data_IF_449493586953
#
_entry.id   IF_449493586953
#
_cell.length_a   1.000
_cell.length_b   1.000
_cell.length_c   1.000
_cell.angle_alpha   90.00
_cell.angle_beta   90.00
_cell.angle_gamma   90.00
#
_symmetry.space_group_name_H-M   'P 1'
#
loop_
_entity.id
_entity.type
_entity.pdbx_description
1 polymer ?
#
# COMPACT_ATOMS: atom_id res chain seq x y z
N UNK A 1 -14.12 -22.77 -29.66
CA UNK A 1 -13.55 -21.53 -29.27
C UNK A 1 -14.00 -20.30 -28.96
N UNK A 2 -14.64 -20.09 -29.08
CA UNK A 2 -16.32 -18.97 -29.01
C UNK A 2 -16.47 -18.65 -27.65
N UNK A 3 -16.98 -19.89 -26.87
CA UNK A 3 -17.04 -19.63 -25.70
C UNK A 3 -16.21 -19.24 -24.37
N UNK A 4 -14.74 -19.57 -24.76
CA UNK A 4 -13.83 -19.53 -24.20
C UNK A 4 -13.29 -18.51 -24.63
N UNK A 5 -13.71 -17.46 -25.37
CA UNK A 5 -13.06 -16.15 -25.70
C UNK A 5 -14.26 -15.07 -24.90
N UNK A 6 -15.32 -15.28 -25.03
CA UNK A 6 -16.34 -14.59 -24.07
C UNK A 6 -16.00 -14.93 -22.80
N UNK A 7 -15.67 -15.96 -22.21
CA UNK A 7 -16.09 -16.04 -20.69
C UNK A 7 -13.71 -15.45 -20.57
N UNK A 8 -12.98 -15.55 -20.94
CA UNK A 8 -12.15 -14.87 -21.10
C UNK A 8 -12.07 -13.53 -20.81
N UNK A 9 -12.80 -12.45 -21.92
CA UNK A 9 -13.22 -10.84 -21.73
C UNK A 9 -14.36 -10.81 -20.79
N UNK A 10 -15.31 -11.33 -20.24
CA UNK A 10 -15.62 -11.50 -19.14
C UNK A 10 -15.00 -11.51 -17.55
N UNK A 11 -14.27 -12.45 -17.40
CA UNK A 11 -12.93 -12.39 -16.25
C UNK A 11 -12.27 -10.98 -16.41
N UNK A 12 -11.59 -10.53 -17.78
CA UNK A 12 -11.29 -9.39 -17.54
C UNK A 12 -12.02 -8.31 -17.23
N UNK A 13 -12.74 -7.58 -17.95
CA UNK A 13 -13.94 -6.98 -17.20
C UNK A 13 -13.87 -7.04 -16.10
N UNK A 14 -14.04 -8.22 -15.49
CA UNK A 14 -14.36 -7.90 -14.10
C UNK A 14 -13.27 -7.70 -13.19
N UNK A 15 -12.26 -8.16 -13.58
CA UNK A 15 -10.96 -7.64 -12.91
C UNK A 15 -10.83 -6.18 -13.24
N UNK A 16 -11.29 -5.52 -14.53
CA UNK A 16 -10.46 -4.03 -14.09
C UNK A 16 -11.34 -2.92 -13.67
N UNK A 17 -12.76 -3.71 -13.09
CA UNK A 17 -13.74 -3.11 -12.83
C UNK A 17 -13.31 -3.01 -11.12
N UNK A 18 -12.90 -4.76 -10.63
CA UNK A 18 -12.26 -4.63 -9.41
C UNK A 18 -11.12 -3.86 -9.09
N UNK A 19 -10.22 -4.03 -10.06
CA UNK A 19 -8.63 -2.86 -9.85
C UNK A 19 -8.92 -1.49 -9.73
N UNK A 20 -10.56 -1.15 -10.34
CA UNK A 20 -10.82 0.19 -10.37
C UNK A 20 -11.26 1.03 -9.06
N UNK A 21 -12.18 -0.44 -8.18
CA UNK A 21 -12.40 -0.01 -7.31
C UNK A 21 -11.30 -0.10 -6.09
N UNK A 22 -10.32 -1.36 -6.26
CA UNK A 22 -9.76 -1.33 -5.15
C UNK A 22 -8.64 0.26 -5.21
N UNK A 23 -8.30 0.89 -6.69
CA UNK A 23 -7.81 2.02 -6.79
C UNK A 23 -8.13 3.09 -6.06
N UNK A 24 -10.10 3.22 -6.43
CA UNK A 24 -10.79 4.34 -5.65
C UNK A 24 -10.46 4.68 -4.27
N UNK A 25 -10.74 3.52 -3.46
CA UNK A 25 -10.49 2.71 -2.01
C UNK A 25 -9.15 3.29 -1.75
N UNK A 26 -8.03 3.22 -2.19
CA UNK A 26 -6.86 3.26 -2.21
C UNK A 26 -6.63 5.00 -2.01
N UNK A 27 -7.23 5.61 -2.88
CA UNK A 27 -7.49 7.10 -3.04
C UNK A 27 -8.18 7.72 -1.68
N UNK A 28 -9.16 6.75 -1.23
CA UNK A 28 -9.29 7.46 0.27
C UNK A 28 -8.84 7.76 1.53
N UNK A 29 -7.68 6.13 0.78
CA UNK A 29 -6.71 6.41 2.58
C UNK A 29 -5.60 7.11 2.11
N UNK A 30 -5.92 7.80 0.67
CA UNK A 30 -4.13 8.19 0.89
C UNK A 30 -4.00 9.25 1.35
N UNK A 31 -5.16 10.45 1.49
CA UNK A 31 -4.16 11.40 2.35
C UNK A 31 -4.19 11.07 3.89
N UNK A 32 -4.83 10.36 4.56
CA UNK A 32 -5.02 9.80 5.87
C UNK A 32 -3.00 9.27 5.95
N UNK A 33 -3.07 8.52 4.87
CA UNK A 33 -1.12 7.83 5.17
C UNK A 33 -0.44 9.12 5.00
N UNK A 34 -0.96 9.72 4.06
CA UNK A 34 -0.05 11.13 3.50
C UNK A 34 0.58 11.65 4.99
N UNK A 35 -0.95 12.30 5.81
CA UNK A 35 -0.66 13.17 6.78
C UNK A 35 0.51 12.57 8.30
N UNK A 36 -0.13 10.84 7.98
CA UNK A 36 0.55 10.04 8.89
C UNK A 36 2.50 10.24 8.74
N UNK A 37 2.62 9.97 7.66
CA UNK A 37 4.10 10.01 6.38
C UNK A 37 4.58 11.23 6.97
N UNK A 38 3.56 12.12 6.96
CA UNK A 38 4.30 13.73 7.05
C UNK A 38 4.59 13.34 9.04
N UNK A 39 3.70 12.95 9.36
CA UNK A 39 4.17 13.17 10.97
C UNK A 39 5.47 12.12 11.30
N UNK A 40 5.42 11.09 10.70
CA UNK A 40 6.77 10.32 10.82
C UNK A 40 8.08 10.96 10.85
N UNK A 41 7.66 11.78 9.24
CA UNK A 41 8.97 12.63 9.21
C UNK A 41 9.46 13.49 10.02
N UNK A 42 8.51 14.28 10.46
CA UNK A 42 8.05 15.52 11.32
C UNK A 42 9.19 14.91 13.05
N UNK A 43 8.16 14.03 13.45
CA UNK A 43 9.00 12.98 14.99
C UNK A 43 10.20 12.43 14.39
N UNK A 44 10.51 11.97 13.50
CA UNK A 44 12.19 11.67 12.84
C UNK A 44 13.10 12.76 13.00
N UNK A 45 13.04 13.69 12.72
CA UNK A 45 13.37 15.11 12.33
C UNK A 45 13.94 15.45 13.81
N UNK A 46 12.64 15.41 14.59
CA UNK A 46 13.19 15.79 16.18
C UNK A 46 13.67 15.04 16.66
N UNK A 47 13.79 13.65 16.50
CA UNK A 47 14.32 12.64 17.29
C UNK A 47 15.79 12.17 16.97
N UNK A 48 15.99 12.94 15.57
CA UNK A 48 17.67 12.87 15.26
C UNK A 48 18.53 14.05 15.58
N UNK A 49 18.14 14.79 16.20
CA UNK A 49 18.79 15.87 17.35
C UNK A 49 19.26 15.02 18.24
N UNK A 50 17.92 14.09 18.94
CA UNK A 50 19.12 12.91 20.25
C UNK A 50 19.86 11.64 19.61
N UNK A 51 19.50 11.32 18.86
CA UNK A 51 19.88 9.98 18.52
C UNK A 51 20.26 9.18 17.15
N UNK A 52 21.47 8.65 17.13
CA UNK A 52 21.91 8.17 15.89
C UNK A 52 21.17 7.38 15.18
N UNK A 53 19.99 7.46 14.47
CA UNK A 53 19.02 7.00 13.45
C UNK A 53 20.40 7.02 12.28
N UNK A 54 20.38 6.45 11.11
CA UNK A 54 22.34 6.23 10.45
C UNK A 54 21.17 7.14 8.85
N UNK A 55 22.35 8.25 8.75
CA UNK A 55 22.02 9.01 7.76
C UNK A 55 21.04 8.28 6.39
N UNK A 56 21.70 6.82 6.06
CA UNK A 56 21.17 5.99 5.34
C UNK A 56 19.90 5.65 5.45
N UNK A 57 19.24 5.22 6.57
CA UNK A 57 17.98 5.42 7.24
C UNK A 57 17.13 6.61 6.73
N UNK A 58 17.36 7.54 6.83
CA UNK A 58 16.77 8.59 6.92
C UNK A 58 16.28 9.15 5.31
N UNK A 59 17.39 8.86 4.60
CA UNK A 59 17.71 8.75 3.07
C UNK A 59 16.33 7.93 2.32
N UNK A 60 16.50 6.20 2.82
CA UNK A 60 15.66 5.41 2.74
C UNK A 60 13.89 5.81 2.78
N UNK A 61 13.90 6.40 3.78
CA UNK A 61 12.14 6.97 4.50
C UNK A 61 12.02 7.79 3.47
N UNK A 62 13.02 9.18 3.43
CA UNK A 62 12.38 10.28 2.70
C UNK A 62 12.37 9.94 0.88
N UNK A 63 12.90 9.22 0.36
CA UNK A 63 12.54 8.39 -0.38
C UNK A 63 11.53 8.13 -1.16
N UNK A 64 11.58 6.95 0.05
CA UNK A 64 10.04 6.24 0.16
C UNK A 64 8.96 7.36 -0.18
N UNK A 65 8.86 8.08 0.90
CA UNK A 65 7.41 8.64 1.41
C UNK A 65 7.46 10.40 -0.24
N UNK A 66 8.61 10.39 -0.35
CA UNK A 66 8.82 11.63 -1.81
C UNK A 66 8.08 10.51 -2.98
N UNK A 67 8.35 8.94 -3.09
CA UNK A 67 8.08 8.47 -4.07
C UNK A 67 6.45 8.13 -3.90
N UNK A 68 5.90 8.34 -3.07
CA UNK A 68 4.37 7.97 -2.51
C UNK A 68 3.60 9.37 -3.04
N UNK A 69 4.29 10.49 -3.17
CA UNK A 69 3.57 11.77 -2.24
C UNK A 69 3.89 12.34 -4.26
N UNK A 70 4.82 11.58 -5.18
CA UNK A 70 4.88 12.57 -6.43
C UNK A 70 4.20 11.20 -7.54
N UNK A 71 4.08 10.13 -7.26
CA UNK A 71 3.80 8.99 -8.18
C UNK A 71 2.03 9.17 -8.27
N UNK A 72 1.68 9.18 -9.39
CA UNK A 72 0.38 8.82 -9.66
C UNK A 72 -0.03 7.46 -9.70
N UNK A 73 0.82 6.65 -9.83
CA UNK A 73 0.63 5.05 -10.19
C UNK A 73 0.23 4.24 -8.95
N UNK A 74 -1.02 4.18 -8.55
CA UNK A 74 -1.72 3.32 -7.56
C UNK A 74 -0.77 2.28 -6.99
N UNK A 75 -0.09 1.39 -7.71
CA UNK A 75 0.56 -0.05 -7.20
C UNK A 75 1.57 0.54 -6.60
N UNK A 76 2.25 1.44 -7.82
CA UNK A 76 3.49 1.98 -6.55
C UNK A 76 3.64 2.70 -5.82
N UNK A 77 2.52 3.74 -5.52
CA UNK A 77 2.09 4.26 -4.16
C UNK A 77 2.25 3.10 -3.04
N UNK A 78 1.38 1.85 -3.60
CA UNK A 78 1.02 1.03 -2.24
C UNK A 78 2.32 0.02 -2.28
N UNK A 79 3.14 0.22 -3.27
CA UNK A 79 4.37 -0.53 -2.79
C UNK A 79 5.17 0.60 -1.85
N UNK A 80 5.20 1.91 -2.68
CA UNK A 80 6.13 2.83 -1.83
C UNK A 80 5.31 3.15 -0.47
N UNK A 81 4.01 2.92 0.27
CA UNK A 81 3.76 2.62 1.45
C UNK A 81 3.28 2.02 2.34
N UNK A 82 3.86 0.18 1.77
CA UNK A 82 3.97 -0.62 2.10
C UNK A 82 5.94 -0.80 2.63
N UNK A 83 6.28 0.26 1.74
CA UNK A 83 8.30 0.02 2.14
C UNK A 83 7.95 1.21 3.14
N UNK A 84 7.22 2.40 3.36
CA UNK A 84 7.68 3.11 4.57
C UNK A 84 6.86 2.64 5.77
N UNK A 85 5.97 2.40 5.97
CA UNK A 85 5.11 0.73 6.86
C UNK A 85 6.45 0.02 7.50
N UNK A 86 7.03 -0.50 6.40
CA UNK A 86 8.36 -1.55 6.78
C UNK A 86 9.32 -0.72 7.77
N UNK A 87 10.23 0.51 7.35
CA UNK A 87 10.79 1.39 7.81
C UNK A 87 10.59 1.52 9.28
N UNK A 88 9.21 2.15 9.47
CA UNK A 88 8.21 2.40 10.64
C UNK A 88 8.38 1.52 11.50
N UNK A 89 8.64 0.03 10.87
CA UNK A 89 8.20 -0.86 12.23
C UNK A 89 9.53 -1.67 11.90
N UNK A 90 11.14 -1.05 11.27
CA UNK A 90 11.85 -1.51 11.70
C UNK A 90 12.35 -1.23 13.38
N UNK A 91 13.85 -1.71 13.50
CA UNK A 91 14.31 -1.49 14.85
C UNK A 91 14.58 -0.02 14.72
N UNK A 92 15.26 0.16 13.63
CA UNK A 92 15.78 1.50 13.58
C UNK A 92 15.19 3.22 13.72
N UNK A 93 13.53 3.03 13.13
CA UNK A 93 12.38 3.79 13.77
C UNK A 93 12.59 3.91 15.37
N UNK A 94 12.63 5.68 15.73
CA UNK A 94 12.46 5.88 17.18
C UNK A 94 10.94 5.38 17.82
N UNK A 95 10.85 4.07 18.71
CA UNK A 95 9.56 3.78 19.32
C UNK A 95 8.93 4.66 19.92
N UNK A 96 9.39 5.91 20.33
CA UNK A 96 8.43 7.31 20.77
C UNK A 96 7.58 7.59 19.62
N UNK A 97 8.35 8.13 18.54
CA UNK A 97 8.05 8.92 17.53
C UNK A 97 6.38 7.68 16.51
N UNK A 98 7.01 6.28 16.50
CA UNK A 98 6.40 5.38 16.51
C UNK A 98 4.97 5.18 17.13
N UNK A 99 4.85 5.71 18.52
CA UNK A 99 3.88 5.29 19.47
C UNK A 99 2.92 6.73 19.02
N UNK A 100 3.71 7.89 18.55
CA UNK A 100 3.09 9.37 18.10
C UNK A 100 2.11 9.10 16.74
N UNK A 101 2.27 8.59 15.82
CA UNK A 101 1.97 8.55 15.00
C UNK A 101 0.90 8.21 14.97
N UNK A 102 -0.36 9.17 14.14
CA UNK A 102 -1.46 9.23 14.26
C UNK A 102 -2.36 7.10 13.43
N UNK A 103 -3.34 7.23 14.48
CA UNK A 103 -3.60 5.84 13.62
C UNK A 103 -5.24 6.24 13.94
N UNK A 104 -5.86 7.28 12.76
CA UNK A 104 -7.16 7.58 13.48
C UNK A 104 -8.23 6.15 13.00
N UNK A 105 -8.78 5.97 13.38
CA UNK A 105 -10.04 4.75 13.44
C UNK A 105 -10.81 5.16 11.86
N UNK A 106 -10.66 6.31 11.10
CA UNK A 106 -11.23 6.44 10.02
C UNK A 106 -10.15 5.57 9.28
N UNK A 107 -8.44 6.02 9.57
CA UNK A 107 -7.61 5.24 8.34
C UNK A 107 -7.67 3.93 8.36
N UNK A 108 -7.99 3.03 9.82
CA UNK A 108 -7.86 1.53 9.76
C UNK A 108 -9.36 1.56 8.42
N UNK A 109 -10.30 2.20 8.97
CA UNK A 109 -11.67 1.58 8.28
C UNK A 109 -11.13 1.90 6.48
N UNK A 110 -10.51 2.96 6.52
CA UNK A 110 -10.26 3.02 4.84
C UNK A 110 -9.09 1.95 4.55
N UNK A 111 -8.33 1.72 5.30
CA UNK A 111 -7.40 0.34 4.80
C UNK A 111 -8.25 -0.96 5.16
N UNK A 112 -9.21 -1.45 5.62
CA UNK A 112 -9.92 -2.52 5.66
C UNK A 112 -10.82 -2.61 4.71
N UNK A 113 -11.17 -1.65 3.90
CA UNK A 113 -12.38 -1.25 3.01
C UNK A 113 -11.42 -1.62 1.42
N UNK A 114 -10.00 -0.90 1.89
CA UNK A 114 -9.39 -1.26 0.40
C UNK A 114 -9.15 -3.29 0.68
N UNK A 115 -8.39 -3.38 1.67
CA UNK A 115 -8.19 -4.43 1.55
C UNK A 115 -8.94 -5.81 1.55
N UNK A 116 -10.67 -5.32 1.77
CA UNK A 116 -11.66 -6.09 1.41
C UNK A 116 -11.83 -6.12 0.18
N UNK A 117 -11.59 -5.26 -1.13
CA UNK A 117 -11.63 -4.94 -2.32
C UNK A 117 -10.34 -6.08 -2.88
N UNK A 118 -9.35 -5.22 -2.58
CA UNK A 118 -8.04 -6.01 -2.81
C UNK A 118 -8.27 -7.73 -3.01
N UNK A 119 -8.46 -8.01 -1.83
CA UNK A 119 -9.00 -9.89 -1.19
C UNK A 119 -10.08 -10.66 -2.55
N UNK A 120 -11.01 -9.09 -3.12
CA UNK A 120 -11.70 -9.56 -3.92
C UNK A 120 -11.22 -9.88 -5.03
N UNK A 121 -10.56 -8.67 -5.74
CA UNK A 121 -9.37 -9.09 -6.56
C UNK A 121 -8.49 -10.20 -6.93
N UNK A 122 -7.72 -10.59 -5.70
CA UNK A 122 -7.14 -11.65 -5.75
C UNK A 122 -8.00 -13.01 -5.82
N UNK A 123 -9.34 -13.08 -5.33
CA UNK A 123 -10.34 -13.97 -6.08
C UNK A 123 -10.40 -14.22 -6.75
N UNK A 124 -10.90 -13.31 -7.61
CA UNK A 124 -10.87 -13.25 -8.95
C UNK A 124 -9.70 -13.85 -9.77
N UNK A 125 -8.44 -13.31 -9.89
CA UNK A 125 -6.92 -14.09 -9.95
C UNK A 125 -6.46 -15.33 -10.03
N UNK A 126 -7.50 -15.69 -8.86
CA UNK A 126 -7.00 -17.45 -8.23
C UNK A 126 -8.21 -18.44 -9.37
N UNK A 127 -9.24 -17.72 -10.00
CA UNK A 127 -10.28 -18.17 -10.45
C UNK A 127 -9.39 -18.62 -12.08
N UNK A 128 -10.22 -19.58 -12.20
CA UNK A 128 -9.68 -20.89 -13.78
C UNK A 128 -9.41 -19.30 -14.89
N UNK A 129 -10.59 -18.39 -15.36
CA UNK A 129 -10.05 -17.02 -15.94
C UNK A 129 -8.84 -16.19 -15.31
N UNK A 130 -9.14 -15.80 -14.06
CA UNK A 130 -7.80 -14.93 -13.85
C UNK A 130 -6.08 -15.38 -14.27
N UNK A 131 -6.35 -17.19 -13.49
CA UNK A 131 -4.92 -17.90 -14.22
C UNK A 131 -4.37 -17.45 -15.13
N UNK A 132 -5.90 -18.25 -16.53
CA UNK A 132 -5.43 -18.17 -17.92
C UNK A 132 -4.97 -16.74 -18.08
N UNK A 133 -5.60 -15.65 -17.68
CA UNK A 133 -5.32 -13.99 -17.86
C UNK A 133 -3.82 -13.84 -17.16
N UNK A 134 -3.24 -14.34 -16.10
CA UNK A 134 -2.10 -13.96 -15.50
C UNK A 134 -1.01 -14.59 -16.00
N UNK A 135 -0.69 -15.74 -16.88
CA UNK A 135 0.15 -16.56 -17.84
C UNK A 135 0.33 -15.09 -19.02
N UNK A 136 -0.80 -14.17 -19.15
CA UNK A 136 -0.57 -13.04 -20.28
C UNK A 136 -0.35 -11.91 -19.59
N UNK A 137 -0.70 -11.59 -18.51
CA UNK A 137 -0.55 -10.27 -18.36
C UNK A 137 0.60 -10.37 -16.33
N UNK A 138 0.85 -11.26 -16.54
CA UNK A 138 2.05 -11.36 -15.05
C UNK A 138 1.68 -10.23 -14.00
N UNK A 139 0.46 -10.75 -13.05
CA UNK A 139 0.24 -9.73 -11.95
C UNK A 139 0.78 -9.77 -10.87
N UNK A 140 1.33 -8.64 -9.99
CA UNK A 140 2.01 -8.28 -8.73
C UNK A 140 1.39 -9.32 -8.09
N UNK A 141 2.33 -10.26 -7.19
CA UNK A 141 2.27 -10.58 -6.05
C UNK A 141 1.15 -9.78 -4.99
N UNK A 142 0.38 -9.47 -4.43
CA UNK A 142 -0.31 -8.66 -4.31
C UNK A 142 -0.84 -8.82 -2.60
N UNK A 143 -0.19 -8.57 -1.66
CA UNK A 143 -0.47 -9.31 -0.26
C UNK A 143 -1.48 -7.95 0.18
N UNK A 144 -2.78 -7.61 1.28
CA UNK A 144 -3.37 -6.99 2.34
C UNK A 144 -2.06 -6.06 2.60
N UNK A 145 -2.58 -4.85 2.90
CA UNK A 145 -1.72 -4.20 3.20
C UNK A 145 -1.84 -3.48 4.54
N UNK A 146 -0.44 -3.64 5.07
CA UNK A 146 -0.55 -3.61 6.63
C UNK A 146 -0.10 -2.17 7.72
N UNK A 147 -0.50 -1.51 8.46
CA UNK A 147 0.39 -0.79 9.22
C UNK A 147 1.57 -1.30 9.70
N UNK A 148 2.45 -0.67 10.20
CA UNK A 148 3.70 -1.08 11.32
C UNK A 148 2.93 -1.05 12.63
N UNK A 149 3.20 -2.17 13.38
CA UNK A 149 2.63 -2.40 14.93
C UNK A 149 2.93 -1.66 15.85
N UNK A 150 1.62 -0.81 16.52
CA UNK A 150 2.58 -0.24 17.71
C UNK A 150 3.33 -1.12 18.70
N UNK A 151 4.49 -1.59 19.19
CA UNK A 151 4.93 -2.01 20.07
C UNK A 151 5.56 -1.29 20.80
#
# INVERSE_FOLDING_TARGET
IGVSLSYTLWTYNRLDAARSQSASAWRSAMELLAERYHAAELGLAESTADSASSDEFNQQLKSAVDTFRTTSIVNVQVSAAERIEELIGSGQFPSRVRQALPRSAQLQSELERYNQRRRSELRLLDSLGGKILDIFLNFPNSQPFQLAPAK
#
